data_IF_133863651535
#
_entry.id   IF_133863651535
#
_cell.length_a   1.000
_cell.length_b   1.000
_cell.length_c   1.000
_cell.angle_alpha   90.00
_cell.angle_beta   90.00
_cell.angle_gamma   90.00
#
_symmetry.space_group_name_H-M   'P 1'
#
loop_
_entity.id
_entity.type
_entity.pdbx_description
1 polymer ?
#
# COMPACT_ATOMS: atom_id res chain seq x y z
N UNK A 1 -14.70 48.09 14.39
CA UNK A 1 -14.14 47.39 16.01
C UNK A 1 -15.00 46.06 15.91
N UNK A 2 -16.14 46.36 16.50
CA UNK A 2 -17.25 45.08 16.83
C UNK A 2 -17.37 44.10 15.65
N UNK A 3 -17.55 44.90 14.26
CA UNK A 3 -17.74 43.95 13.45
C UNK A 3 -16.82 42.97 12.82
N UNK A 4 -15.37 43.72 12.67
CA UNK A 4 -14.37 43.34 12.51
C UNK A 4 -14.14 42.15 13.52
N UNK A 5 -14.26 42.17 14.99
CA UNK A 5 -13.71 41.23 15.91
C UNK A 5 -15.08 39.84 15.76
N UNK A 6 -16.24 40.33 15.60
CA UNK A 6 -17.10 39.50 15.20
C UNK A 6 -17.23 38.17 13.67
N UNK A 7 -16.47 38.56 12.89
CA UNK A 7 -15.76 38.26 11.70
C UNK A 7 -14.32 37.03 11.96
N UNK A 8 -13.66 38.31 12.81
CA UNK A 8 -12.58 37.28 13.04
C UNK A 8 -12.64 36.19 14.46
N UNK A 9 -13.68 36.29 14.88
CA UNK A 9 -14.17 34.72 15.58
C UNK A 9 -15.07 33.72 15.04
N UNK A 10 -15.34 34.06 13.57
CA UNK A 10 -16.24 33.22 13.20
C UNK A 10 -15.31 32.15 12.22
N UNK A 11 -14.12 33.31 11.62
CA UNK A 11 -13.15 32.75 10.54
C UNK A 11 -11.94 31.71 11.70
N UNK A 12 -11.86 32.25 12.95
CA UNK A 12 -11.38 31.26 13.91
C UNK A 12 -11.90 29.63 14.42
N UNK A 13 -13.07 30.07 14.48
CA UNK A 13 -14.11 28.69 14.43
C UNK A 13 -14.42 28.34 13.37
N UNK A 14 -14.57 28.95 12.22
CA UNK A 14 -14.86 27.51 10.92
C UNK A 14 -13.29 27.37 10.87
N UNK A 15 -11.78 27.89 10.91
CA UNK A 15 -11.16 27.19 10.70
C UNK A 15 -10.32 25.98 11.46
N UNK A 16 -11.09 26.34 12.97
CA UNK A 16 -11.33 25.17 13.59
C UNK A 16 -11.71 23.92 13.40
N UNK A 17 -12.88 24.20 13.05
CA UNK A 17 -13.98 23.04 12.36
C UNK A 17 -13.12 22.55 11.33
N UNK A 18 -12.42 23.00 10.17
CA UNK A 18 -12.10 22.54 9.35
C UNK A 18 -10.94 21.76 9.00
N UNK A 19 -10.27 21.77 10.19
CA UNK A 19 -8.84 21.38 10.67
C UNK A 19 -9.58 19.93 11.11
N UNK A 20 -10.11 19.89 12.04
CA UNK A 20 -10.94 19.02 12.42
C UNK A 20 -11.66 17.96 11.73
N UNK A 21 -12.29 18.94 10.62
CA UNK A 21 -13.27 17.56 9.41
C UNK A 21 -11.80 17.05 8.88
N UNK A 22 -10.44 17.55 8.09
CA UNK A 22 -9.53 17.53 7.60
C UNK A 22 -8.79 16.14 8.56
N UNK A 23 -8.56 16.08 9.81
CA UNK A 23 -8.16 15.11 10.58
C UNK A 23 -8.85 13.72 10.47
N UNK A 24 -10.05 14.29 10.75
CA UNK A 24 -11.17 13.06 10.30
C UNK A 24 -11.40 12.48 9.35
N UNK A 25 -10.95 12.99 7.99
CA UNK A 25 -11.00 11.87 6.68
C UNK A 25 -9.52 11.53 6.13
N UNK A 26 -8.28 12.50 6.95
CA UNK A 26 -6.98 11.46 6.83
C UNK A 26 -7.37 10.44 7.31
N UNK A 27 -8.00 9.91 8.77
CA UNK A 27 -7.96 9.14 9.60
C UNK A 27 -9.10 7.65 9.18
N UNK A 28 -10.14 8.62 8.20
CA UNK A 28 -10.74 7.49 7.24
C UNK A 28 -10.00 6.94 6.12
N UNK A 29 -9.24 7.94 5.69
CA UNK A 29 -8.30 7.93 4.16
C UNK A 29 -7.30 6.64 4.84
N UNK A 30 -6.60 6.73 6.14
CA UNK A 30 -5.42 6.02 6.40
C UNK A 30 -5.98 4.37 6.60
N UNK A 31 -7.00 4.66 7.41
CA UNK A 31 -7.66 3.41 7.60
C UNK A 31 -8.63 2.43 5.95
N UNK A 32 -8.80 3.38 5.21
CA UNK A 32 -9.09 2.94 4.24
C UNK A 32 -8.22 1.98 3.01
N UNK A 33 -7.36 2.56 3.30
CA UNK A 33 -5.77 2.34 2.62
C UNK A 33 -4.97 1.15 3.21
N UNK A 34 -5.03 1.44 4.15
CA UNK A 34 -4.45 0.24 5.53
C UNK A 34 -5.43 -1.17 5.10
N UNK A 35 -7.15 -1.01 4.95
CA UNK A 35 -8.09 -2.13 5.09
C UNK A 35 -7.82 -2.68 3.00
N UNK A 36 -7.48 -1.62 2.42
CA UNK A 36 -7.55 -2.21 0.68
C UNK A 36 -5.63 -3.00 0.71
N UNK A 37 -5.02 -2.81 1.42
CA UNK A 37 -3.37 -2.91 1.38
C UNK A 37 -2.87 -4.07 2.25
N UNK A 38 -4.44 -4.48 3.26
CA UNK A 38 -3.97 -5.56 4.52
C UNK A 38 -3.66 -6.77 4.03
N UNK A 39 -3.75 -7.20 2.61
CA UNK A 39 -3.74 -8.42 2.19
C UNK A 39 -2.09 -8.37 1.10
N UNK A 40 -1.80 -6.98 1.04
CA UNK A 40 -0.47 -7.27 0.04
C UNK A 40 0.46 -7.22 1.00
N UNK A 41 1.53 -8.51 0.10
CA UNK A 41 2.95 -8.64 0.89
C UNK A 41 3.98 -7.86 -0.46
N UNK A 42 4.81 -6.86 0.25
CA UNK A 42 6.17 -6.31 -1.04
C UNK A 42 7.19 -7.56 -1.26
N UNK A 43 7.39 -8.13 -1.83
CA UNK A 43 8.96 -8.69 -1.94
C UNK A 43 10.11 -7.78 -2.43
N UNK A 44 11.18 -8.24 -1.96
CA UNK A 44 12.04 -7.12 -2.59
C UNK A 44 13.22 -8.18 -3.11
N UNK A 45 14.23 -7.84 -4.43
CA UNK A 45 15.25 -8.27 -4.61
C UNK A 45 14.95 -9.91 -5.22
N UNK A 46 13.92 -9.82 -5.80
CA UNK A 46 13.55 -10.74 -6.36
C UNK A 46 14.51 -11.05 -7.92
N UNK A 47 15.09 -11.46 -8.15
CA UNK A 47 16.26 -11.21 -9.48
C UNK A 47 15.33 -10.92 -11.03
N UNK A 48 15.59 -9.78 -11.37
CA UNK A 48 14.80 -9.43 -12.78
C UNK A 48 14.95 -11.15 -13.74
N UNK A 49 15.61 -11.74 -14.08
CA UNK A 49 16.00 -12.58 -14.96
C UNK A 49 14.12 -13.71 -14.34
N UNK A 50 13.07 -13.37 -13.36
CA UNK A 50 12.14 -14.42 -13.34
C UNK A 50 11.44 -12.97 -13.43
N UNK A 51 10.96 -13.06 -15.09
CA UNK A 51 9.69 -12.36 -15.73
C UNK A 51 8.74 -12.82 -15.08
N UNK A 52 7.15 -12.16 -15.67
CA UNK A 52 6.03 -12.45 -15.46
C UNK A 52 5.20 -14.09 -15.28
N UNK A 53 6.24 -14.46 -16.70
CA UNK A 53 5.94 -15.85 -16.84
C UNK A 53 6.12 -16.39 -15.69
N UNK A 54 7.25 -16.55 -15.51
CA UNK A 54 7.97 -17.63 -14.25
C UNK A 54 7.52 -17.19 -13.29
N UNK A 55 7.52 -15.87 -12.78
CA UNK A 55 7.38 -15.20 -10.93
C UNK A 55 5.92 -16.45 -10.18
N UNK A 56 4.44 -16.20 -10.88
CA UNK A 56 3.79 -17.37 -10.18
C UNK A 56 4.64 -18.69 -9.74
N UNK A 57 4.85 -19.31 -10.42
CA UNK A 57 6.04 -19.94 -10.12
C UNK A 57 6.84 -20.26 -9.10
N UNK A 58 7.75 -19.01 -9.44
CA UNK A 58 8.71 -18.60 -8.05
C UNK A 58 8.28 -18.31 -6.68
N UNK A 59 6.96 -17.44 -6.90
CA UNK A 59 6.31 -17.46 -5.72
C UNK A 59 5.93 -18.49 -4.81
N UNK A 60 5.83 -19.69 -5.90
CA UNK A 60 4.65 -20.50 -5.29
C UNK A 60 6.10 -21.60 -4.22
N UNK A 61 7.23 -22.05 -5.03
CA UNK A 61 8.00 -22.36 -4.88
C UNK A 61 9.15 -21.59 -3.57
N UNK A 62 8.79 -20.40 -3.32
CA UNK A 62 9.21 -19.42 -2.55
C UNK A 62 8.88 -19.34 -1.28
N UNK A 63 6.73 -19.63 -1.57
CA UNK A 63 6.39 -19.56 -0.05
C UNK A 63 6.33 -20.84 0.40
N UNK A 64 6.13 -21.90 -0.59
CA UNK A 64 6.12 -23.34 0.53
C UNK A 64 7.49 -24.00 0.94
N UNK A 65 8.98 -23.18 0.58
CA UNK A 65 10.19 -23.65 0.91
C UNK A 65 10.16 -22.64 2.08
N UNK A 66 9.26 -21.39 2.54
CA UNK A 66 9.23 -20.73 3.29
C UNK A 66 8.94 -20.99 4.56
N UNK A 67 7.41 -21.50 4.31
CA UNK A 67 6.64 -21.88 5.48
C UNK A 67 6.24 -23.45 5.68
N UNK A 68 7.08 -23.97 5.34
CA UNK A 68 7.35 -25.45 5.36
C UNK A 68 6.06 -26.19 5.26
N UNK A 69 5.50 -26.43 4.32
CA UNK A 69 3.89 -27.22 4.19
C UNK A 69 2.72 -26.58 4.01
N UNK A 70 2.36 -25.35 3.41
CA UNK A 70 1.55 -24.54 3.78
C UNK A 70 0.37 -25.00 2.56
N UNK A 71 1.00 -25.79 1.67
CA UNK A 71 0.02 -26.41 0.83
C UNK A 71 -0.73 -24.56 0.07
N UNK A 72 0.09 -24.14 -0.41
CA UNK A 72 -0.61 -22.54 -0.36
C UNK A 72 -0.74 -22.96 -2.30
N UNK A 73 -2.09 -22.94 -2.62
CA UNK A 73 -2.82 -23.06 -3.65
C UNK A 73 -2.93 -21.84 -4.60
N UNK A 74 -2.61 -22.65 -6.09
CA UNK A 74 -2.81 -21.45 -6.92
C UNK A 74 -3.69 -20.35 -7.06
N UNK A 75 -4.91 -20.76 -6.52
CA UNK A 75 -6.57 -19.81 -6.24
C UNK A 75 -5.95 -18.56 -4.81
N UNK A 76 -4.87 -19.09 -4.20
CA UNK A 76 -4.68 -18.06 -2.71
C UNK A 76 -3.91 -16.55 -3.27
N UNK A 77 -3.37 -17.06 -4.31
CA UNK A 77 -2.45 -15.52 -5.03
C UNK A 77 -3.90 -14.90 -5.76
N UNK A 78 -4.21 -13.72 -5.27
CA UNK A 78 -5.37 -13.04 -6.29
C UNK A 78 -4.82 -12.06 -7.40
N UNK A 79 -3.13 -11.44 -6.92
CA UNK A 79 -2.53 -10.87 -7.97
C UNK A 79 -1.22 -10.77 -7.69
N UNK A 80 0.24 -10.71 -8.54
CA UNK A 80 1.06 -10.83 -8.33
C UNK A 80 1.44 -9.98 -9.56
N UNK A 81 2.84 -8.83 -9.18
CA UNK A 81 3.09 -7.95 -10.51
C UNK A 81 4.30 -7.27 -9.73
N UNK A 82 5.53 -6.89 -10.97
CA UNK A 82 6.40 -6.23 -10.43
C UNK A 82 5.96 -4.72 -10.19
N UNK A 83 6.36 -4.01 -9.43
CA UNK A 83 6.19 -2.71 -9.35
C UNK A 83 6.83 -1.33 -10.02
N UNK A 84 6.44 -0.45 -10.29
CA UNK A 84 7.43 0.27 -11.28
C UNK A 84 8.12 0.86 -10.34
N UNK A 85 9.36 1.30 -10.70
CA UNK A 85 10.63 1.79 -10.54
C UNK A 85 10.84 2.71 -9.72
N UNK A 86 11.11 3.30 -8.55
CA UNK A 86 10.80 4.56 -7.43
C UNK A 86 11.83 5.43 -8.47
N UNK A 87 11.91 6.44 -8.53
CA UNK A 87 12.62 7.34 -9.28
C UNK A 87 14.41 7.23 -8.36
N UNK A 88 14.24 7.42 -7.11
CA UNK A 88 15.44 7.51 -5.86
C UNK A 88 15.79 5.70 -5.90
N UNK A 89 15.57 4.73 -6.40
CA UNK A 89 16.28 3.59 -6.61
C UNK A 89 17.23 3.45 -7.96
N UNK A 90 18.50 2.54 -7.42
CA UNK A 90 19.40 2.40 -9.05
C UNK A 90 18.60 1.69 -9.78
N UNK A 91 19.21 1.78 -11.34
CA UNK A 91 18.95 1.34 -12.08
C UNK A 91 19.03 -0.29 -12.30
N UNK A 92 20.34 -0.70 -11.40
CA UNK A 92 20.84 -1.66 -11.52
C UNK A 92 20.20 -2.69 -10.26
N UNK A 93 19.42 -2.27 -9.32
CA UNK A 93 18.33 -2.67 -8.32
C UNK A 93 16.75 -3.48 -8.78
N UNK A 94 16.64 -4.50 -8.94
CA UNK A 94 15.53 -5.45 -8.89
C UNK A 94 14.23 -4.74 -8.45
N UNK A 95 13.20 -4.50 -9.27
CA UNK A 95 11.94 -4.24 -9.29
C UNK A 95 11.61 -4.99 -8.06
N UNK A 96 10.71 -4.40 -7.25
CA UNK A 96 9.84 -5.12 -5.90
C UNK A 96 8.93 -5.63 -7.07
N UNK A 97 8.23 -7.06 -6.15
CA UNK A 97 6.92 -7.65 -6.39
C UNK A 97 6.08 -6.98 -5.15
N UNK A 98 4.83 -6.79 -5.50
CA UNK A 98 3.66 -6.71 -5.13
C UNK A 98 2.77 -7.97 -5.03
N UNK A 99 2.32 -8.83 -4.37
CA UNK A 99 1.39 -10.14 -4.18
C UNK A 99 0.58 -9.92 -3.50
N UNK A 100 -0.72 -10.00 -3.74
CA UNK A 100 -2.22 -9.83 -2.65
C UNK A 100 -2.40 -11.02 -2.55
N UNK A 101 -2.98 -11.44 -1.66
CA UNK A 101 -3.72 -12.94 -1.61
C UNK A 101 -4.75 -12.58 -1.01
N UNK A 102 -6.02 -13.71 -1.41
CA UNK A 102 -6.83 -13.78 -1.59
C UNK A 102 -7.44 -13.51 0.15
N UNK A 103 -8.71 -13.03 0.37
CA UNK A 103 -9.23 -13.22 2.02
C UNK A 103 -9.76 -14.30 2.08
#
# INVERSE_FOLDING_TARGET
MMQTELKYDQVQTTMTDLQLKVEQLEGKLNDLEDRSRRSNIRIRNIPEIVNDSTLKKFLRDYFESLLAETGLKDSELERFHRLPRPRNIAESSPRDVIVKFQK
#
